data_IF_202366014530
#
_entry.id   IF_202366014530
#
_cell.length_a   1.000
_cell.length_b   1.000
_cell.length_c   1.000
_cell.angle_alpha   90.00
_cell.angle_beta   90.00
_cell.angle_gamma   90.00
#
_symmetry.space_group_name_H-M   'P 1'
#
loop_
_entity.id
_entity.type
_entity.pdbx_description
1 polymer ?
#
# COMPACT_ATOMS: atom_id res chain seq x y z
N UNK A 1 14.93 -47.67 -59.58
CA UNK A 1 14.67 -48.40 -58.78
C UNK A 1 13.30 -47.98 -57.79
N UNK A 2 12.40 -48.91 -57.79
CA UNK A 2 11.33 -49.83 -57.99
C UNK A 2 10.52 -49.88 -57.00
N UNK A 3 9.41 -49.54 -57.10
CA UNK A 3 8.36 -49.31 -56.79
C UNK A 3 7.92 -50.71 -55.57
N UNK A 4 7.18 -50.41 -54.08
CA UNK A 4 6.38 -51.38 -53.36
C UNK A 4 5.34 -50.75 -52.59
N UNK A 5 3.81 -50.50 -53.54
CA UNK A 5 3.09 -50.19 -52.39
C UNK A 5 2.48 -51.52 -52.13
N UNK A 6 2.26 -52.12 -50.83
CA UNK A 6 1.00 -52.55 -50.39
C UNK A 6 0.09 -52.59 -49.19
N UNK A 7 -0.75 -52.39 -49.57
CA UNK A 7 -2.57 -52.33 -49.07
C UNK A 7 -2.68 -53.67 -48.67
N UNK A 8 -3.01 -53.86 -47.53
CA UNK A 8 -4.35 -55.24 -46.89
C UNK A 8 -4.92 -54.71 -45.84
N UNK A 9 -6.10 -54.68 -46.58
CA UNK A 9 -7.43 -54.64 -45.47
C UNK A 9 -7.85 -54.96 -44.12
N UNK A 10 -8.67 -54.21 -43.47
CA UNK A 10 -9.75 -54.34 -42.84
C UNK A 10 -10.24 -55.43 -41.96
N UNK A 11 -10.49 -55.31 -40.53
CA UNK A 11 -11.75 -56.00 -39.61
C UNK A 11 -11.85 -54.80 -38.68
N UNK A 12 -13.50 -54.61 -38.54
CA UNK A 12 -14.17 -54.01 -37.20
C UNK A 12 -13.76 -55.18 -36.04
N UNK A 13 -14.26 -54.78 -34.69
CA UNK A 13 -14.88 -56.10 -34.03
C UNK A 13 -15.37 -54.75 -32.87
N UNK A 14 -16.64 -54.87 -33.13
CA UNK A 14 -17.13 -53.97 -31.17
C UNK A 14 -17.15 -55.02 -30.08
N UNK A 15 -16.77 -54.99 -29.49
CA UNK A 15 -17.24 -55.71 -28.27
C UNK A 15 -17.27 -55.02 -26.68
N UNK A 16 -18.76 -54.81 -26.47
CA UNK A 16 -18.84 -53.97 -25.03
C UNK A 16 -19.18 -55.61 -23.90
N UNK A 17 -18.08 -55.54 -22.71
CA UNK A 17 -18.04 -56.23 -21.41
C UNK A 17 -18.23 -55.13 -20.49
N UNK A 18 -19.31 -55.55 -19.57
CA UNK A 18 -19.75 -54.59 -18.62
C UNK A 18 -19.50 -55.46 -17.31
N UNK A 19 -19.24 -54.52 -16.09
CA UNK A 19 -18.93 -54.88 -14.68
C UNK A 19 -17.97 -56.09 -14.24
N UNK A 20 -17.57 -55.53 -12.93
CA UNK A 20 -17.40 -55.94 -12.17
C UNK A 20 -16.88 -55.20 -10.64
N UNK A 21 -17.75 -54.78 -9.89
CA UNK A 21 -18.03 -53.64 -8.74
C UNK A 21 -16.80 -54.28 -7.51
N UNK A 22 -16.68 -53.31 -6.68
CA UNK A 22 -15.89 -53.23 -5.56
C UNK A 22 -15.47 -51.87 -5.03
N UNK A 23 -16.38 -51.07 -4.51
CA UNK A 23 -15.94 -49.72 -3.99
C UNK A 23 -14.45 -49.51 -2.94
N UNK A 24 -14.20 -48.50 -3.27
CA UNK A 24 -12.97 -48.10 -2.28
C UNK A 24 -12.63 -46.63 -2.66
N UNK A 25 -13.37 -45.67 -2.24
CA UNK A 25 -13.15 -44.06 -2.76
C UNK A 25 -11.95 -43.70 -2.24
N UNK A 26 -11.67 -42.28 -3.18
CA UNK A 26 -11.28 -40.69 -2.17
C UNK A 26 -12.03 -40.01 -2.95
N UNK A 27 -12.73 -39.27 -2.75
CA UNK A 27 -13.44 -38.08 -2.89
C UNK A 27 -12.20 -37.47 -2.18
N UNK A 28 -11.95 -36.21 -2.90
CA UNK A 28 -10.70 -35.43 -2.13
C UNK A 28 -10.49 -34.22 -2.87
N UNK A 29 -10.21 -33.14 -2.86
CA UNK A 29 -11.41 -32.32 -2.18
C UNK A 29 -12.05 -31.49 -3.10
N UNK A 30 -13.17 -31.11 -2.95
CA UNK A 30 -13.56 -30.18 -3.82
C UNK A 30 -13.42 -28.96 -2.93
N UNK A 31 -12.59 -28.08 -3.79
CA UNK A 31 -11.98 -26.49 -2.98
C UNK A 31 -10.71 -26.30 -2.72
N UNK A 32 -10.09 -25.78 -3.96
CA UNK A 32 -9.23 -24.42 -3.73
C UNK A 32 -9.56 -23.84 -5.41
N UNK A 33 -10.20 -22.76 -5.70
CA UNK A 33 -9.82 -21.68 -6.11
C UNK A 33 -8.86 -21.65 -6.46
N UNK A 34 -7.67 -22.30 -7.74
CA UNK A 34 -5.84 -21.96 -8.00
C UNK A 34 -6.00 -20.50 -7.54
N UNK A 35 -5.84 -19.95 -6.89
CA UNK A 35 -5.56 -18.88 -6.02
C UNK A 35 -4.44 -17.89 -7.25
N UNK A 36 -4.72 -16.86 -7.83
CA UNK A 36 -4.07 -16.52 -9.15
C UNK A 36 -2.69 -16.77 -9.04
N UNK A 37 -1.58 -17.54 -10.17
CA UNK A 37 -0.21 -17.71 -9.52
C UNK A 37 0.55 -16.37 -9.95
N UNK A 38 0.25 -15.19 -9.48
CA UNK A 38 0.51 -14.05 -9.76
C UNK A 38 0.98 -13.15 -8.54
N UNK A 39 2.22 -13.47 -7.91
CA UNK A 39 2.86 -12.41 -6.88
C UNK A 39 1.79 -10.70 -6.82
N UNK A 40 1.06 -10.91 -5.86
CA UNK A 40 1.01 -9.64 -5.22
C UNK A 40 1.67 -8.69 -4.38
N UNK A 41 1.93 -7.72 -4.52
CA UNK A 41 2.49 -6.62 -3.43
C UNK A 41 1.81 -6.81 -2.47
N UNK A 42 3.16 -6.54 -1.51
CA UNK A 42 2.96 -6.74 0.13
C UNK A 42 2.17 -5.70 0.72
N UNK A 43 0.73 -5.53 1.08
CA UNK A 43 0.08 -4.56 2.04
C UNK A 43 0.57 -4.37 2.94
N UNK A 44 0.79 -2.93 3.40
CA UNK A 44 1.08 -2.10 4.79
C UNK A 44 -0.19 -1.75 5.62
N UNK A 45 -0.08 -1.76 7.26
CA UNK A 45 -1.64 -2.33 7.43
C UNK A 45 -1.19 -1.15 8.90
N UNK A 46 -0.22 -0.94 8.98
CA UNK A 46 0.16 -0.05 10.66
C UNK A 46 1.82 -0.07 10.66
N UNK A 47 2.31 0.80 11.56
CA UNK A 47 3.62 0.82 12.17
C UNK A 47 3.18 0.89 13.85
N UNK A 48 4.19 0.45 14.58
CA UNK A 48 4.15 0.33 16.03
C UNK A 48 5.35 1.09 16.72
N UNK A 49 5.80 1.58 17.35
CA UNK A 49 7.02 2.47 17.97
C UNK A 49 7.01 0.98 19.18
N UNK A 50 8.21 0.11 19.32
CA UNK A 50 8.73 -0.28 20.61
C UNK A 50 10.16 -0.14 21.01
N UNK A 51 9.78 1.12 21.91
CA UNK A 51 11.29 1.51 22.38
C UNK A 51 11.66 2.84 20.98
N UNK A 52 13.30 2.19 20.76
CA UNK A 52 13.73 2.95 19.37
C UNK A 52 13.64 1.89 18.04
N UNK A 53 12.81 0.77 18.37
CA UNK A 53 12.37 0.33 16.71
C UNK A 53 11.16 -0.01 16.46
N UNK A 54 11.10 0.84 15.47
CA UNK A 54 9.46 0.47 14.50
C UNK A 54 9.36 -1.10 14.34
N UNK A 55 7.73 -1.60 14.02
CA UNK A 55 7.82 -2.67 13.72
C UNK A 55 6.64 -2.13 12.84
N UNK A 56 7.08 -2.95 11.59
CA UNK A 56 6.11 -2.69 10.34
C UNK A 56 5.21 -3.80 10.48
N UNK A 57 4.11 -3.77 10.10
CA UNK A 57 3.35 -4.60 10.05
C UNK A 57 2.04 -4.66 9.19
N UNK A 58 1.67 -6.08 8.58
CA UNK A 58 0.73 -5.96 7.49
C UNK A 58 0.99 -7.52 6.53
N UNK A 59 0.18 -7.60 5.38
CA UNK A 59 -0.14 -8.50 4.81
C UNK A 59 0.42 -8.78 3.89
N UNK A 60 0.37 -10.20 3.08
CA UNK A 60 1.39 -10.87 1.90
C UNK A 60 0.54 -11.94 1.69
N UNK A 61 0.87 -12.90 0.40
CA UNK A 61 0.34 -13.94 0.38
C UNK A 61 0.98 -14.74 1.35
N UNK A 62 0.41 -16.39 1.82
CA UNK A 62 1.13 -16.72 2.85
C UNK A 62 2.48 -17.30 2.46
N UNK A 63 3.15 -17.90 3.63
CA UNK A 63 4.95 -17.80 3.52
C UNK A 63 5.60 -16.73 2.29
N UNK A 64 5.09 -16.16 1.76
CA UNK A 64 5.59 -15.06 0.98
C UNK A 64 6.65 -14.30 1.61
N UNK A 65 7.84 -13.76 1.06
CA UNK A 65 8.98 -12.86 1.43
C UNK A 65 8.88 -12.20 0.93
N UNK A 66 8.77 -11.03 2.36
CA UNK A 66 7.94 -9.21 2.08
C UNK A 66 9.91 -9.04 2.24
N UNK A 67 9.85 -8.19 1.54
CA UNK A 67 11.26 -6.54 1.82
C UNK A 67 10.99 -5.47 2.10
N UNK A 68 11.71 -4.88 2.33
CA UNK A 68 11.40 -3.39 2.25
C UNK A 68 12.97 -3.05 2.09
N UNK A 69 12.66 -2.37 0.53
CA UNK A 69 14.55 -2.13 -0.14
C UNK A 69 14.73 -0.16 0.10
N UNK A 70 15.66 -0.11 0.25
CA UNK A 70 15.91 1.73 0.22
C UNK A 70 17.39 1.30 -0.82
N UNK A 71 17.24 3.14 -1.17
CA UNK A 71 18.85 2.81 -2.09
C UNK A 71 19.91 2.77 -1.03
N UNK A 72 19.83 3.33 0.14
CA UNK A 72 20.81 3.91 0.73
C UNK A 72 20.98 3.26 2.26
N UNK A 73 20.24 2.46 2.18
CA UNK A 73 20.04 1.28 3.98
C UNK A 73 20.52 -0.05 3.19
N UNK A 74 20.62 -1.35 4.25
CA UNK A 74 20.56 -2.72 3.93
C UNK A 74 19.03 -3.14 3.91
N UNK A 75 18.36 -3.66 2.84
CA UNK A 75 16.82 -4.36 2.92
C UNK A 75 16.72 -4.63 3.75
N UNK A 76 15.87 -4.95 4.58
CA UNK A 76 14.98 -5.83 5.59
C UNK A 76 14.16 -6.71 5.19
N UNK A 77 13.56 -8.28 5.38
CA UNK A 77 12.92 -9.11 5.34
C UNK A 77 12.34 -9.95 5.94
N UNK A 78 11.26 -10.19 5.61
CA UNK A 78 10.64 -11.40 6.89
C UNK A 78 9.28 -12.16 5.52
N UNK A 79 9.32 -13.33 6.42
CA UNK A 79 8.39 -14.36 5.52
C UNK A 79 7.23 -13.59 6.11
N UNK A 80 6.04 -13.91 5.77
CA UNK A 80 4.45 -13.64 6.13
C UNK A 80 4.24 -14.91 6.57
N UNK A 81 3.30 -15.30 7.83
CA UNK A 81 3.54 -16.38 8.47
C UNK A 81 1.68 -17.04 7.60
N UNK A 82 1.77 -18.32 7.65
CA UNK A 82 0.33 -19.28 7.10
C UNK A 82 -0.64 -18.66 7.04
N UNK A 83 -0.96 -17.48 7.81
CA UNK A 83 -2.23 -16.24 7.70
C UNK A 83 -1.87 -15.70 6.56
N UNK A 84 -0.69 -15.30 6.53
CA UNK A 84 -0.72 -14.31 5.63
C UNK A 84 -0.12 -12.64 6.08
N UNK A 85 -0.19 -12.64 7.54
CA UNK A 85 0.42 -11.88 8.10
C UNK A 85 2.07 -11.50 8.67
N UNK A 86 2.53 -10.42 8.60
CA UNK A 86 4.12 -10.22 8.96
C UNK A 86 4.13 -9.10 9.54
N UNK A 87 5.23 -9.50 10.87
CA UNK A 87 5.71 -8.49 11.41
C UNK A 87 7.09 -8.29 10.93
N UNK A 88 7.74 -6.86 10.69
CA UNK A 88 9.27 -6.63 10.27
C UNK A 88 9.63 -5.29 10.68
N UNK A 89 10.75 -5.77 12.08
CA UNK A 89 11.43 -5.00 12.54
C UNK A 89 12.52 -4.41 12.07
N UNK A 90 12.35 -2.92 11.75
CA UNK A 90 13.33 -2.01 11.17
C UNK A 90 14.61 -1.90 12.03
N UNK A 91 15.67 -1.94 11.72
CA UNK A 91 16.98 -1.65 12.37
C UNK A 91 16.61 -0.02 12.68
N UNK A 92 17.70 0.03 13.71
CA UNK A 92 17.94 1.69 14.17
C UNK A 92 18.06 2.86 13.10
N UNK A 93 17.44 3.40 12.46
CA UNK A 93 17.09 4.47 11.26
C UNK A 93 17.87 5.72 11.63
N UNK A 94 17.96 6.49 10.78
CA UNK A 94 18.62 7.93 10.94
C UNK A 94 18.38 8.50 9.30
N UNK A 95 17.98 9.74 10.21
CA UNK A 95 17.13 11.13 9.10
C UNK A 95 15.97 10.42 8.28
N UNK A 96 15.51 11.14 7.12
CA UNK A 96 14.66 10.58 6.50
C UNK A 96 14.80 9.16 5.47
N UNK A 97 13.79 8.48 5.17
CA UNK A 97 13.97 6.85 5.01
C UNK A 97 12.75 7.01 4.21
N UNK A 98 12.96 6.78 2.77
CA UNK A 98 12.22 5.88 1.49
C UNK A 98 12.54 4.61 1.25
N UNK A 99 11.60 3.84 1.68
CA UNK A 99 11.22 2.21 1.64
C UNK A 99 10.37 1.99 0.93
N UNK A 100 10.63 0.73 -0.45
CA UNK A 100 10.00 0.29 -1.14
C UNK A 100 9.85 -1.15 -0.57
N UNK A 101 8.33 -1.39 -0.72
CA UNK A 101 7.82 -2.32 -0.38
C UNK A 101 7.49 -3.36 -1.57
N UNK A 102 8.11 -4.66 -1.08
CA UNK A 102 8.08 -5.92 -2.30
C UNK A 102 7.51 -7.14 -1.83
N UNK A 103 7.36 -7.74 -2.41
CA UNK A 103 7.39 -9.57 -2.19
C UNK A 103 8.31 -10.09 -3.25
N UNK A 104 8.69 -11.16 -2.37
CA UNK A 104 9.39 -12.42 -3.65
C UNK A 104 9.51 -13.72 -3.55
N UNK A 105 8.73 -14.33 -4.42
CA UNK A 105 8.51 -15.58 -4.43
C UNK A 105 9.21 -16.12 -5.73
N UNK A 106 10.46 -17.51 -5.33
CA UNK A 106 11.35 -17.45 -6.12
C UNK A 106 12.15 -16.67 -7.04
N UNK A 107 11.88 -16.61 -8.22
CA UNK A 107 12.53 -15.25 -9.31
C UNK A 107 11.57 -14.27 -9.56
N UNK A 108 9.92 -14.59 -9.15
CA UNK A 108 9.46 -13.33 -9.43
C UNK A 108 8.64 -12.47 -7.84
N UNK A 109 8.95 -10.93 -8.66
CA UNK A 109 8.62 -9.83 -7.60
C UNK A 109 7.50 -9.20 -8.05
N UNK A 110 6.61 -8.48 -6.88
CA UNK A 110 5.89 -7.40 -6.74
C UNK A 110 6.14 -6.55 -5.74
N UNK A 111 6.66 -5.45 -7.04
CA UNK A 111 6.43 -4.29 -6.13
C UNK A 111 5.48 -3.09 -6.14
N UNK A 112 5.40 -2.69 -4.62
CA UNK A 112 4.28 -2.12 -4.48
C UNK A 112 4.07 -0.58 -5.08
N UNK A 113 3.34 -0.24 -5.08
CA UNK A 113 2.26 0.97 -5.71
C UNK A 113 3.12 2.29 -4.91
N UNK A 114 2.75 1.66 -3.15
CA UNK A 114 3.44 2.51 -2.19
C UNK A 114 4.56 2.55 -1.62
N UNK A 115 4.99 3.31 -1.33
CA UNK A 115 6.33 3.56 -0.58
C UNK A 115 5.91 4.09 0.89
N UNK A 116 6.67 3.31 1.94
CA UNK A 116 6.99 3.77 3.26
C UNK A 116 8.05 4.82 3.36
N UNK A 117 7.29 6.17 4.11
CA UNK A 117 8.38 7.43 4.33
C UNK A 117 8.27 6.98 5.76
N UNK A 118 9.89 7.08 6.46
CA UNK A 118 9.71 7.33 7.82
C UNK A 118 10.59 8.40 8.13
N UNK A 119 10.07 9.62 8.60
CA UNK A 119 10.90 10.83 8.58
C UNK A 119 11.44 10.63 10.51
N UNK A 120 12.51 10.83 10.24
CA UNK A 120 13.53 11.23 11.34
C UNK A 120 13.69 9.78 12.24
N UNK A 121 13.87 8.92 11.50
CA UNK A 121 14.23 7.56 12.18
C UNK A 121 13.26 7.09 12.57
N UNK A 122 11.67 7.65 12.42
CA UNK A 122 10.94 7.16 12.95
C UNK A 122 10.20 8.50 14.25
N UNK A 123 11.26 9.19 14.78
CA UNK A 123 10.90 10.40 15.81
C UNK A 123 9.67 11.16 15.06
N UNK A 124 9.61 11.59 13.57
CA UNK A 124 8.55 12.04 12.70
C UNK A 124 7.69 10.94 12.81
N UNK A 125 6.74 11.92 11.88
CA UNK A 125 5.65 10.93 10.99
C UNK A 125 6.25 9.84 9.67
N UNK A 126 5.14 8.85 10.32
CA UNK A 126 5.51 7.83 9.28
C UNK A 126 4.44 7.50 8.36
N UNK A 127 4.70 7.35 6.98
CA UNK A 127 3.46 7.51 6.19
C UNK A 127 3.70 6.13 5.25
N UNK A 128 2.59 6.24 4.17
CA UNK A 128 2.25 5.57 2.93
C UNK A 128 2.02 6.76 1.99
N UNK A 129 2.49 7.11 0.92
CA UNK A 129 2.36 7.41 -0.17
C UNK A 129 2.43 6.86 -1.56
N UNK A 130 1.43 7.50 -2.69
CA UNK A 130 1.43 6.76 -3.25
C UNK A 130 0.70 7.63 -4.70
N UNK A 131 1.39 7.30 -6.12
CA UNK A 131 1.34 8.54 -6.97
C UNK A 131 -0.47 8.96 -7.25
N UNK A 132 -1.52 9.61 -6.77
CA UNK A 132 -2.44 9.91 -7.35
C UNK A 132 -3.24 8.86 -6.10
N UNK A 133 -3.11 8.81 -4.88
CA UNK A 133 -3.52 8.23 -3.74
C UNK A 133 -3.73 9.22 -2.20
N UNK A 134 -4.61 9.25 -1.74
CA UNK A 134 -4.18 9.93 -0.67
C UNK A 134 -3.12 9.14 0.71
N UNK A 135 -2.08 10.01 0.89
CA UNK A 135 -1.03 9.47 1.82
C UNK A 135 -1.76 9.04 3.25
N UNK A 136 -1.35 7.74 3.45
CA UNK A 136 -2.01 7.02 4.64
C UNK A 136 -0.67 7.36 5.87
N UNK A 137 -1.53 7.72 7.05
CA UNK A 137 -0.36 7.98 8.09
C UNK A 137 -0.63 6.66 8.76
N UNK A 138 0.36 6.01 9.43
CA UNK A 138 0.82 5.09 10.24
C UNK A 138 1.21 5.54 11.55
N UNK A 139 1.74 6.64 11.98
CA UNK A 139 2.25 7.35 13.33
C UNK A 139 1.21 7.76 14.29
N UNK A 140 0.03 6.98 14.34
CA UNK A 140 -1.14 7.00 15.26
C UNK A 140 -2.55 7.93 15.32
N UNK A 141 -2.94 8.97 16.19
CA UNK A 141 -4.28 9.45 16.13
C UNK A 141 -4.45 11.02 15.60
N UNK A 142 -4.93 11.25 14.66
CA UNK A 142 -5.79 12.66 14.65
C UNK A 142 -6.61 12.51 13.67
N UNK A 143 -7.49 14.10 13.62
CA UNK A 143 -8.63 13.71 13.26
C UNK A 143 -8.28 14.28 11.09
N UNK A 144 -7.69 14.36 10.66
CA UNK A 144 -6.44 15.00 9.23
C UNK A 144 -5.89 14.23 9.80
N UNK A 145 -5.07 13.95 8.55
CA UNK A 145 -3.64 12.62 8.59
C UNK A 145 -3.05 13.12 6.94
N UNK A 146 -3.30 13.85 5.98
CA UNK A 146 -2.25 14.41 5.45
C UNK A 146 -3.59 15.32 4.38
N UNK A 147 -2.91 16.16 3.75
CA UNK A 147 -3.10 17.05 1.75
C UNK A 147 -2.51 17.20 1.64
N UNK A 148 -2.80 16.31 0.33
CA UNK A 148 -2.09 15.61 -1.03
C UNK A 148 -2.39 16.74 -2.22
N UNK A 149 -1.45 16.81 -3.02
CA UNK A 149 -1.57 18.30 -4.02
C UNK A 149 -0.51 17.55 -4.89
N UNK A 150 -1.53 17.89 -6.16
CA UNK A 150 -0.18 18.16 -7.33
C UNK A 150 0.07 19.38 -8.05
N UNK A 151 -0.14 20.80 -7.24
CA UNK A 151 -0.20 22.38 -7.61
C UNK A 151 -1.36 22.67 -8.25
N UNK A 152 -2.39 21.68 -8.29
CA UNK A 152 -4.03 22.21 -9.22
C UNK A 152 -5.20 21.90 -8.37
N UNK A 153 -4.85 20.60 -7.51
CA UNK A 153 -5.85 20.22 -6.64
C UNK A 153 -5.43 20.07 -5.17
N UNK A 154 -6.25 20.21 -4.51
CA UNK A 154 -5.95 19.56 -2.70
C UNK A 154 -6.91 18.30 -2.87
N UNK A 155 -6.20 17.28 -1.72
CA UNK A 155 -6.65 15.93 -1.60
C UNK A 155 -6.44 15.96 -0.21
N UNK A 156 -7.56 16.33 1.35
CA UNK A 156 -7.48 16.36 2.30
C UNK A 156 -7.79 14.56 3.00
N UNK A 157 -7.05 13.98 3.82
CA UNK A 157 -7.96 12.76 3.87
C UNK A 157 -7.41 12.47 5.64
N UNK A 158 -8.22 11.59 6.40
CA UNK A 158 -8.06 11.48 7.51
C UNK A 158 -8.88 10.19 8.20
N UNK A 159 -8.50 9.59 9.32
CA UNK A 159 -9.26 8.05 9.81
C UNK A 159 -10.69 8.66 9.78
N UNK A 160 -11.24 7.18 9.13
CA UNK A 160 -12.65 7.05 9.35
C UNK A 160 -13.24 6.97 10.51
N UNK A 161 -14.30 8.18 11.11
CA UNK A 161 -15.00 7.62 12.22
C UNK A 161 -16.00 7.06 12.75
N UNK A 162 -17.40 7.12 13.55
CA UNK A 162 -18.55 6.41 13.40
C UNK A 162 -19.17 7.06 12.51
N UNK A 163 -18.80 8.48 12.07
CA UNK A 163 -19.95 9.47 11.14
C UNK A 163 -18.66 10.19 10.04
N UNK A 164 -19.19 10.31 9.08
CA UNK A 164 -18.27 11.25 8.29
C UNK A 164 -18.05 12.61 9.10
N UNK A 165 -16.87 13.12 8.76
CA UNK A 165 -16.34 14.49 9.65
C UNK A 165 -16.93 15.40 8.74
N UNK A 166 -17.08 16.96 9.25
CA UNK A 166 -17.58 18.04 8.41
C UNK A 166 -16.33 18.63 8.52
N UNK A 167 -16.11 18.84 7.29
CA UNK A 167 -15.10 19.36 6.29
C UNK A 167 -14.88 21.07 5.85
N UNK A 168 -14.11 21.85 6.22
CA UNK A 168 -13.87 23.10 5.24
C UNK A 168 -12.59 23.71 5.02
N UNK A 169 -13.22 24.51 3.87
CA UNK A 169 -11.30 24.59 2.98
C UNK A 169 -11.67 26.25 3.06
N UNK A 170 -10.93 27.18 3.76
CA UNK A 170 -10.99 28.47 3.38
C UNK A 170 -12.34 28.94 4.19
N UNK A 171 -13.53 28.58 4.42
CA UNK A 171 -14.50 28.73 5.18
C UNK A 171 -15.73 28.16 3.74
N UNK A 172 -15.08 27.36 3.41
CA UNK A 172 -16.27 26.56 2.38
C UNK A 172 -16.38 25.37 2.69
N UNK A 173 -17.44 24.60 2.76
CA UNK A 173 -17.92 23.21 3.39
C UNK A 173 -17.63 22.39 2.04
N UNK A 174 -16.73 21.46 2.18
CA UNK A 174 -16.09 20.24 1.66
C UNK A 174 -16.89 18.98 1.09
N UNK A 175 -16.88 18.12 0.21
CA UNK A 175 -18.02 17.09 -0.29
C UNK A 175 -16.82 16.10 0.56
N UNK A 176 -17.48 15.34 1.72
CA UNK A 176 -16.39 14.84 2.38
C UNK A 176 -17.47 13.02 1.62
N UNK A 177 -16.13 11.86 1.00
CA UNK A 177 -16.54 10.78 0.26
C UNK A 177 -15.67 9.69 1.63
N UNK A 178 -16.27 8.30 1.78
CA UNK A 178 -15.38 7.34 2.32
C UNK A 178 -14.04 7.08 0.86
N UNK A 179 -13.27 6.56 1.61
CA UNK A 179 -11.84 6.11 0.97
C UNK A 179 -11.39 4.62 1.82
N UNK A 180 -10.26 4.07 0.96
CA UNK A 180 -9.64 2.49 1.12
C UNK A 180 -9.35 2.76 2.36
N UNK A 181 -8.98 1.35 3.18
CA UNK A 181 -8.62 1.39 4.48
C UNK A 181 -9.37 2.25 5.79
N UNK A 182 -10.45 2.57 5.40
CA UNK A 182 -11.26 3.28 6.52
C UNK A 182 -11.09 4.44 6.90
N UNK A 183 -11.01 5.21 5.69
CA UNK A 183 -10.50 6.44 5.66
C UNK A 183 -11.54 7.18 5.22
N UNK A 184 -11.75 8.40 5.14
CA UNK A 184 -12.41 9.82 4.42
C UNK A 184 -11.49 10.57 3.80
N UNK A 185 -11.57 10.89 2.65
CA UNK A 185 -10.98 12.18 1.63
C UNK A 185 -11.72 13.41 1.39
N UNK A 186 -11.66 14.27 0.99
CA UNK A 186 -12.31 15.16 0.12
C UNK A 186 -11.39 16.20 -0.85
N UNK A 187 -12.10 16.96 -1.70
CA UNK A 187 -11.14 17.38 -3.14
C UNK A 187 -11.68 18.77 -3.05
N UNK A 188 -11.05 19.71 -3.45
CA UNK A 188 -11.07 20.42 -4.19
C UNK A 188 -10.43 21.38 -5.07
N UNK A 189 -10.50 21.41 -6.20
CA UNK A 189 -9.53 22.48 -7.21
C UNK A 189 -9.32 23.49 -6.64
N UNK A 190 -8.10 23.20 -6.34
CA UNK A 190 -7.46 24.87 -5.63
C UNK A 190 -5.71 24.44 -5.61
N UNK A 191 -5.19 25.61 -5.21
CA UNK A 191 -3.68 25.61 -5.15
C UNK A 191 -3.24 26.62 -4.15
N UNK A 192 -2.24 26.62 -3.49
CA UNK A 192 -1.36 27.50 -2.92
C UNK A 192 -1.92 27.26 -1.24
N UNK A 193 -1.40 27.88 -0.22
CA UNK A 193 -2.00 28.15 1.74
C UNK A 193 -3.71 28.33 1.43
N UNK A 194 -3.97 27.37 2.73
CA UNK A 194 -5.41 27.49 2.83
C UNK A 194 -5.97 26.75 4.68
N UNK A 195 -6.74 27.61 5.41
CA UNK A 195 -6.63 26.99 5.99
C UNK A 195 -8.07 25.67 6.11
N UNK A 196 -7.76 25.20 6.51
CA UNK A 196 -8.69 24.09 6.78
C UNK A 196 -9.45 23.11 7.94
N UNK A 197 -10.67 23.10 8.17
CA UNK A 197 -10.90 22.74 9.00
C UNK A 197 -11.72 21.55 9.49
N UNK A 198 -10.97 20.59 9.92
CA UNK A 198 -12.17 19.37 10.51
C UNK A 198 -12.65 19.07 11.74
N UNK A 199 -14.16 18.90 11.74
CA UNK A 199 -14.69 18.85 12.79
C UNK A 199 -14.72 20.17 13.87
N UNK A 200 -13.95 21.15 13.76
CA UNK A 200 -14.37 22.30 14.39
C UNK A 200 -12.56 22.76 14.43
N UNK A 201 -11.75 21.39 14.44
CA UNK A 201 -10.26 21.62 14.27
C UNK A 201 -9.47 22.12 13.12
N UNK A 202 -8.80 23.31 13.59
CA UNK A 202 -8.14 23.96 12.41
C UNK A 202 -6.71 23.89 12.07
N UNK A 203 -6.38 24.00 10.90
CA UNK A 203 -5.11 23.53 10.22
C UNK A 203 -4.72 24.20 9.36
N UNK A 204 -3.46 25.13 9.43
CA UNK A 204 -2.96 26.06 8.32
C UNK A 204 -2.30 24.95 7.23
N UNK A 205 -2.78 25.23 6.20
CA UNK A 205 -1.92 24.36 5.39
C UNK A 205 -1.01 25.00 4.25
N UNK A 206 0.44 24.59 4.49
CA UNK A 206 1.34 25.62 3.84
C UNK A 206 1.61 25.87 2.35
N UNK A 207 0.43 25.16 1.81
CA UNK A 207 0.84 25.38 0.23
C UNK A 207 1.99 24.22 -0.58
N UNK A 208 1.91 24.04 -1.55
CA UNK A 208 2.78 23.11 -2.39
C UNK A 208 3.96 23.01 -2.33
N UNK A 209 4.59 22.44 -2.57
CA UNK A 209 6.62 22.59 -2.46
C UNK A 209 6.69 23.21 -3.65
N UNK A 210 5.50 23.00 -4.99
CA UNK A 210 6.36 23.08 -6.33
C UNK A 210 6.97 21.99 -6.87
N UNK A 211 7.60 21.84 -8.07
CA UNK A 211 8.10 21.11 -8.94
C UNK A 211 9.39 20.67 -8.31
N UNK A 212 10.07 19.19 -8.37
CA UNK A 212 11.46 18.98 -7.57
C UNK A 212 11.81 17.60 -7.09
N UNK A 213 12.87 17.52 -7.11
CA UNK A 213 12.99 15.91 -6.67
C UNK A 213 12.50 15.59 -5.19
N UNK A 214 12.72 13.88 -4.77
CA UNK A 214 12.19 13.72 -3.62
C UNK A 214 12.75 14.56 -2.34
N UNK A 215 12.04 15.24 -1.30
CA UNK A 215 12.35 15.74 -0.50
C UNK A 215 11.51 15.98 0.48
N UNK A 216 11.96 15.77 1.88
CA UNK A 216 11.42 15.75 2.89
C UNK A 216 11.92 17.34 3.97
N UNK A 217 10.67 18.29 4.50
CA UNK A 217 11.50 19.27 5.10
C UNK A 217 9.91 19.74 5.95
N UNK A 218 10.34 20.61 7.22
CA UNK A 218 9.42 21.05 8.37
C UNK A 218 8.74 22.28 7.17
N UNK A 219 7.16 22.35 7.39
CA UNK A 219 6.37 23.29 6.43
C UNK A 219 5.52 23.64 7.70
N UNK A 220 5.49 25.04 7.77
CA UNK A 220 4.62 25.46 8.68
C UNK A 220 4.56 24.31 9.96
N UNK A 221 3.03 24.17 10.52
CA UNK A 221 2.67 23.29 12.02
C UNK A 221 2.68 21.78 11.33
N UNK A 222 3.61 21.34 10.43
CA UNK A 222 3.51 20.04 9.74
C UNK A 222 4.80 19.64 9.26
N UNK A 223 4.95 18.38 8.87
CA UNK A 223 6.11 18.12 7.79
C UNK A 223 5.63 18.19 6.15
N UNK A 224 6.50 17.81 5.26
CA UNK A 224 6.15 18.47 3.64
C UNK A 224 6.94 17.08 3.13
N UNK A 225 6.15 16.34 2.27
CA UNK A 225 7.06 15.31 1.43
C UNK A 225 6.67 15.98 0.01
N UNK A 226 7.68 15.51 -1.15
CA UNK A 226 7.71 16.33 -2.26
C UNK A 226 7.89 14.97 -2.75
N UNK A 227 7.58 14.91 -4.36
CA UNK A 227 8.31 13.69 -4.76
C UNK A 227 7.65 13.51 -6.43
N UNK A 228 8.24 13.69 -6.99
CA UNK A 228 8.49 13.31 -8.72
C UNK A 228 7.76 12.12 -9.36
N UNK A 229 6.39 13.05 -10.33
CA UNK A 229 5.35 11.50 -10.65
C UNK A 229 5.51 11.55 -12.26
N UNK A 230 5.87 10.39 -12.82
CA UNK A 230 6.54 10.22 -14.01
C UNK A 230 5.17 10.71 -15.24
N UNK A 231 5.46 11.52 -16.23
CA UNK A 231 6.34 11.71 -16.67
C UNK A 231 7.14 13.29 -16.25
N UNK A 232 6.26 13.86 -15.82
CA UNK A 232 6.82 15.18 -15.84
C UNK A 232 5.72 16.26 -14.54
N UNK A 233 5.38 15.08 -13.88
CA UNK A 233 4.33 15.88 -12.59
C UNK A 233 5.44 15.85 -11.50
N UNK A 234 4.45 16.46 -10.34
CA UNK A 234 4.93 16.24 -8.61
C UNK A 234 4.28 15.88 -7.89
N UNK A 235 3.61 15.42 -6.69
CA UNK A 235 3.07 15.26 -5.85
C UNK A 235 3.97 15.77 -4.79
N UNK A 236 2.64 16.69 -3.16
CA UNK A 236 3.03 16.51 -2.43
C UNK A 236 2.26 16.45 -1.40
N UNK A 237 2.82 15.91 -0.11
CA UNK A 237 1.80 15.48 0.80
C UNK A 237 2.26 16.15 2.37
N UNK A 238 1.26 16.95 2.38
CA UNK A 238 1.85 17.65 3.84
C UNK A 238 1.28 17.15 5.12
N UNK A 239 2.09 16.64 6.14
CA UNK A 239 1.43 15.92 7.35
C UNK A 239 1.28 17.24 9.18
N UNK A 240 0.19 17.38 9.26
CA UNK A 240 0.45 17.99 10.46
C UNK A 240 0.60 17.42 11.32
N UNK A 241 1.28 18.31 12.06
CA UNK A 241 1.62 17.95 13.44
C UNK A 241 0.41 17.53 14.91
N UNK A 242 0.94 16.46 15.02
CA UNK A 242 0.09 16.33 16.01
C UNK A 242 0.37 16.34 17.33
N UNK A 243 -0.38 17.06 18.72
CA UNK A 243 0.00 16.89 20.12
C UNK A 243 0.29 15.31 19.86
N UNK A 244 1.62 15.23 20.78
CA UNK A 244 2.48 14.66 21.53
C UNK A 244 1.07 13.49 22.74
N UNK A 245 1.30 12.11 21.75
CA UNK A 245 -0.23 11.54 22.58
C UNK A 245 0.03 11.64 24.28
N UNK A 246 -0.37 12.27 24.94
CA UNK A 246 -0.72 12.35 26.69
C UNK A 246 0.11 10.64 27.19
N UNK A 247 1.25 10.84 27.64
CA UNK A 247 1.74 9.59 28.26
C UNK A 247 1.20 9.05 29.25
#
# INVERSE_FOLDING_TARGET
MSIAIVAALAAAGATLSACSRGDGGVAGPAGAEKASPWVRPPLIDGVTRDGGVLIVRGAADPDARVVLRAPDVAAVAVNADAAGRFELRLPPLYGDLRLTPEVQVGEDAAVSPETLVVIQGGAGPVALIAAGQPTIRLDGRGVLDAVDSDGSTLMISGPAGHKPPVVAMGGVAANVAPSSRGRWRAMAGRAGSVEIVVDGQAFDYPGDAGQGGFSIARAGQGWRINWPVQPNGHQSAWLPDRPAAAR
#
